data_IF_932315686611
#
_entry.id   IF_932315686611
#
_cell.length_a   1.000
_cell.length_b   1.000
_cell.length_c   1.000
_cell.angle_alpha   90.00
_cell.angle_beta   90.00
_cell.angle_gamma   90.00
#
_symmetry.space_group_name_H-M   'P 1'
#
loop_
_entity.id
_entity.type
_entity.pdbx_description
1 polymer ?
#
# COMPACT_ATOMS: atom_id res chain seq x y z
N UNK A 1 -5.84 1.38 -18.90
CA UNK A 1 -6.07 2.70 -18.11
C UNK A 1 -5.03 2.23 -16.90
N UNK A 2 -4.76 3.38 -16.27
CA UNK A 2 -3.55 3.17 -15.43
C UNK A 2 -4.64 3.95 -13.83
N UNK A 3 -5.26 2.86 -12.90
CA UNK A 3 -6.02 3.36 -12.19
C UNK A 3 -5.11 4.94 -11.12
N UNK A 4 -3.86 4.87 -11.23
CA UNK A 4 -3.16 6.02 -10.57
C UNK A 4 -3.55 7.13 -11.25
N UNK A 5 -3.04 7.10 -13.07
CA UNK A 5 -3.43 8.43 -13.69
C UNK A 5 -5.03 8.81 -14.20
N UNK A 6 -5.70 8.26 -13.89
CA UNK A 6 -7.25 8.05 -14.65
C UNK A 6 -8.17 8.51 -13.03
N UNK A 7 -8.01 7.57 -11.91
CA UNK A 7 -8.74 7.28 -10.89
C UNK A 7 -7.82 8.21 -10.17
N UNK A 8 -7.05 8.43 -10.03
CA UNK A 8 -6.33 9.14 -9.23
C UNK A 8 -6.35 8.77 -7.82
N UNK A 9 -6.01 7.22 -8.02
CA UNK A 9 -5.80 5.99 -6.63
C UNK A 9 -4.28 6.30 -6.39
N UNK A 10 -4.09 6.41 -4.98
CA UNK A 10 -2.54 6.32 -4.78
C UNK A 10 -2.18 5.11 -4.04
N UNK A 11 -1.01 5.41 -4.66
CA UNK A 11 -0.45 3.74 -3.59
C UNK A 11 -0.29 3.57 -2.09
N UNK A 12 -0.53 2.97 -1.32
CA UNK A 12 -0.35 3.28 -0.02
C UNK A 12 1.29 3.09 0.82
N UNK A 13 1.67 2.14 0.17
CA UNK A 13 2.96 1.64 0.48
C UNK A 13 3.88 3.26 0.28
N UNK A 14 3.64 3.73 -1.33
CA UNK A 14 4.24 4.60 -1.52
C UNK A 14 4.06 6.13 -0.89
N UNK A 15 2.65 5.76 -0.41
CA UNK A 15 2.44 7.21 0.28
C UNK A 15 3.03 7.45 1.86
N UNK A 16 3.82 6.39 2.25
CA UNK A 16 4.16 5.83 3.55
C UNK A 16 5.94 5.51 3.48
N UNK A 17 6.39 5.45 2.44
CA UNK A 17 7.58 5.01 1.72
C UNK A 17 8.05 5.56 0.70
N UNK A 18 8.00 6.71 0.50
CA UNK A 18 8.25 7.61 -0.37
C UNK A 18 9.78 7.37 -1.14
N UNK A 19 10.76 6.85 -0.68
CA UNK A 19 11.97 7.22 -0.57
C UNK A 19 12.27 5.31 -1.43
N UNK A 20 11.56 4.33 -0.95
CA UNK A 20 11.61 3.29 -1.58
C UNK A 20 11.34 2.73 -3.17
N UNK A 21 12.22 2.04 -3.69
CA UNK A 21 12.19 2.10 -5.19
C UNK A 21 11.30 0.50 -5.60
N UNK A 22 10.83 0.37 -6.69
CA UNK A 22 9.84 -0.44 -6.65
C UNK A 22 10.48 -2.02 -6.56
N UNK A 23 11.84 -1.89 -7.65
CA UNK A 23 13.04 -2.86 -7.63
C UNK A 23 13.09 -3.33 -6.49
N UNK A 24 13.36 -2.69 -5.32
CA UNK A 24 13.06 -3.49 -4.12
C UNK A 24 11.87 -3.78 -3.17
N UNK A 25 10.97 -3.93 -3.89
CA UNK A 25 9.62 -4.42 -3.27
C UNK A 25 9.17 -5.66 -3.56
N UNK A 26 8.77 -6.56 -3.07
CA UNK A 26 8.37 -8.14 -3.98
C UNK A 26 6.97 -8.11 -2.59
N UNK A 27 6.05 -8.65 -3.23
CA UNK A 27 5.07 -9.15 -2.36
C UNK A 27 4.58 -10.95 -2.91
N UNK A 28 5.68 -11.64 -3.69
CA UNK A 28 5.55 -13.08 -3.98
C UNK A 28 6.99 -13.25 -3.77
N UNK A 29 7.30 -14.66 -3.72
CA UNK A 29 8.22 -15.51 -4.15
C UNK A 29 9.00 -15.57 -5.09
N UNK A 30 8.29 -14.54 -6.49
CA UNK A 30 9.17 -14.57 -7.82
C UNK A 30 10.03 -13.17 -7.74
N UNK A 31 10.24 -12.46 -6.41
CA UNK A 31 10.48 -11.32 -6.32
C UNK A 31 9.86 -9.82 -7.39
N UNK A 32 8.60 -9.88 -7.29
CA UNK A 32 7.59 -9.48 -8.45
C UNK A 32 6.71 -8.24 -7.21
N UNK A 33 6.07 -7.42 -7.38
CA UNK A 33 5.47 -6.80 -6.38
C UNK A 33 4.13 -6.79 -7.29
N UNK A 34 3.36 -6.86 -6.66
CA UNK A 34 1.91 -7.55 -7.73
C UNK A 34 0.35 -7.33 -6.96
N UNK A 35 0.90 -7.16 -5.46
CA UNK A 35 -0.01 -7.03 -5.21
C UNK A 35 0.04 -5.60 -4.49
N UNK A 36 -0.94 -4.60 -4.24
CA UNK A 36 -1.04 -3.37 -3.88
C UNK A 36 -2.36 -3.21 -3.05
N UNK A 37 -2.14 -2.31 -2.04
CA UNK A 37 -3.73 -1.24 -1.70
C UNK A 37 -3.53 -0.24 -2.20
N UNK A 38 -4.51 0.46 -2.71
CA UNK A 38 -5.04 1.77 -3.50
C UNK A 38 -5.72 2.54 -2.65
N UNK A 39 -5.53 3.93 -2.37
CA UNK A 39 -6.24 4.74 -1.88
C UNK A 39 -6.37 5.85 -2.29
N UNK A 40 -7.77 5.86 -2.86
CA UNK A 40 -8.24 7.22 -3.01
C UNK A 40 -8.13 8.69 -1.79
N UNK A 41 -7.40 9.90 -2.67
CA UNK A 41 -7.34 10.92 -1.63
C UNK A 41 -8.41 11.52 -0.60
N UNK A 42 -9.79 11.08 -1.40
CA UNK A 42 -10.65 11.52 -0.11
C UNK A 42 -10.98 10.38 1.20
N UNK A 43 -9.88 9.36 0.70
CA UNK A 43 -10.45 8.63 1.53
C UNK A 43 -9.32 9.67 3.32
N UNK A 44 -8.15 10.31 2.98
CA UNK A 44 -7.70 11.14 3.93
C UNK A 44 -8.43 12.03 4.19
N UNK A 45 -9.56 12.57 3.72
CA UNK A 45 -10.64 13.37 4.26
C UNK A 45 -11.39 13.05 5.71
N UNK A 46 -10.82 11.55 6.17
CA UNK A 46 -11.85 10.63 7.13
C UNK A 46 -10.58 9.76 8.45
N UNK A 47 -9.86 9.59 7.04
CA UNK A 47 -8.70 8.58 7.51
C UNK A 47 -7.49 8.63 7.73
N UNK A 48 -6.58 8.73 8.33
CA UNK A 48 -5.02 8.95 8.16
C UNK A 48 -4.45 7.62 8.02
N UNK A 49 -3.64 7.18 6.54
CA UNK A 49 -2.87 6.16 6.73
C UNK A 49 -1.46 6.48 7.48
N UNK A 50 -2.00 5.67 9.22
CA UNK A 50 -0.97 5.94 10.01
C UNK A 50 0.88 4.59 9.72
N UNK A 51 0.23 3.72 8.67
CA UNK A 51 1.02 2.93 8.45
C UNK A 51 0.85 1.65 7.18
N UNK A 52 1.85 1.28 6.46
CA UNK A 52 1.71 0.73 5.20
C UNK A 52 3.38 -0.31 5.06
N UNK A 53 2.96 -1.50 5.18
CA UNK A 53 4.23 -2.56 5.26
C UNK A 53 4.33 -3.68 4.13
N UNK A 54 5.01 -4.38 3.93
CA UNK A 54 5.00 -5.34 3.56
C UNK A 54 5.21 -6.45 4.65
N UNK A 55 4.68 -7.94 4.72
CA UNK A 55 4.68 -8.48 5.96
C UNK A 55 5.05 -9.92 4.90
N UNK A 56 5.88 -10.53 5.56
CA UNK A 56 6.77 -11.96 5.08
C UNK A 56 5.76 -12.51 5.19
N UNK A 57 5.50 -13.81 4.73
CA UNK A 57 4.38 -15.30 4.88
C UNK A 57 4.79 -16.30 4.62
N UNK A 58 6.01 -16.24 4.19
CA UNK A 58 6.85 -17.72 3.87
C UNK A 58 6.12 -19.02 5.07
N UNK A 59 5.83 -19.72 4.01
CA UNK A 59 5.70 -21.13 4.72
C UNK A 59 3.72 -20.94 4.88
N UNK A 60 3.39 -19.96 4.24
CA UNK A 60 2.03 -20.42 4.56
C UNK A 60 1.44 -19.85 3.04
N UNK A 61 1.79 -18.99 2.41
CA UNK A 61 1.38 -18.86 0.78
C UNK A 61 2.86 -18.09 0.18
N UNK A 62 2.81 -17.96 -1.25
CA UNK A 62 3.49 -17.61 -2.15
C UNK A 62 3.39 -16.48 -2.42
N UNK A 63 2.58 -15.56 -1.67
CA UNK A 63 2.49 -14.27 -1.43
C UNK A 63 2.80 -13.66 0.17
N UNK A 64 3.36 -12.33 -0.13
CA UNK A 64 3.37 -11.97 1.14
C UNK A 64 1.88 -10.63 1.07
N UNK A 65 1.87 -10.28 2.54
CA UNK A 65 0.78 -9.80 2.89
C UNK A 65 1.15 -8.32 2.92
N UNK A 66 0.55 -7.31 2.55
CA UNK A 66 0.35 -6.27 2.35
C UNK A 66 -0.54 -5.36 3.13
N UNK A 67 0.08 -4.99 3.99
CA UNK A 67 -0.69 -4.18 5.26
C UNK A 67 -0.93 -2.66 5.23
N UNK A 68 -1.76 -2.27 5.67
CA UNK A 68 -2.25 -0.88 6.01
C UNK A 68 -3.29 -0.86 7.27
N UNK A 69 -2.64 0.69 7.85
CA UNK A 69 -3.31 0.75 9.16
C UNK A 69 -3.71 2.29 9.11
N UNK A 70 -5.05 2.39 9.57
CA UNK A 70 -5.82 3.54 9.21
C UNK A 70 -6.58 3.49 10.68
N UNK A 71 -6.13 4.94 10.86
CA UNK A 71 -6.92 6.02 12.20
C UNK A 71 -7.50 6.83 11.47
N UNK A 72 -8.36 7.03 12.37
CA UNK A 72 -9.87 8.39 11.87
C UNK A 72 -9.25 9.09 12.98
N UNK A 73 -9.19 10.41 11.52
CA UNK A 73 -9.26 11.59 11.65
C UNK A 73 -10.29 11.60 13.25
N UNK A 74 -9.83 12.69 14.04
CA UNK A 74 -10.21 13.53 15.22
C UNK A 74 -11.08 14.32 14.53
N UNK A 75 -12.87 14.49 14.81
CA UNK A 75 -13.09 15.28 14.30
C UNK A 75 -13.03 16.38 15.73
N UNK A 76 -12.73 17.64 15.06
CA UNK A 76 -13.15 18.68 15.93
C UNK A 76 -14.74 19.02 15.59
#
# INVERSE_FOLDING_TARGET
>A
HLITQQWNYQDAFKLINPQIKDEQLSTCAYGTRIDYIYVHPRVNERWNLTKCSIIDTKGVTDHNCVYAEFSKNSSN
#
